data_IF_683638694099
#
_entry.id   IF_683638694099
#
_cell.length_a   1.000
_cell.length_b   1.000
_cell.length_c   1.000
_cell.angle_alpha   90.00
_cell.angle_beta   90.00
_cell.angle_gamma   90.00
#
_symmetry.space_group_name_H-M   'P 1'
#
loop_
_entity.id
_entity.type
_entity.pdbx_description
1 polymer ?
#
# COMPACT_ATOMS: atom_id res chain seq x y z
N UNK A 1 11.66 12.09 -11.07
CA UNK A 1 11.39 10.95 -9.90
C UNK A 1 11.00 9.73 -10.30
N UNK A 2 11.54 8.15 -9.94
CA UNK A 2 11.20 7.07 -10.84
C UNK A 2 9.79 6.70 -9.22
N UNK A 3 8.55 7.13 -9.96
CA UNK A 3 7.42 6.22 -9.07
C UNK A 3 7.76 5.02 -8.90
N UNK A 4 7.90 3.71 -9.96
CA UNK A 4 7.80 2.62 -9.59
C UNK A 4 9.40 2.37 -8.32
N UNK A 5 10.57 2.79 -8.51
CA UNK A 5 11.55 3.25 -7.64
C UNK A 5 10.72 3.01 -6.19
N UNK A 6 10.33 4.40 -6.14
CA UNK A 6 9.32 4.83 -4.62
C UNK A 6 8.39 4.11 -4.08
N UNK A 7 7.52 3.26 -4.91
CA UNK A 7 6.50 2.08 -4.73
C UNK A 7 7.91 0.63 -3.85
N UNK A 8 8.72 0.31 -4.75
CA UNK A 8 9.78 -1.16 -4.38
C UNK A 8 10.13 -0.16 -2.75
N UNK A 9 10.35 0.32 -3.01
CA UNK A 9 11.19 0.73 -1.43
C UNK A 9 10.47 1.29 -0.01
N UNK A 10 8.97 1.53 -0.52
CA UNK A 10 7.95 1.17 0.49
C UNK A 10 8.00 -0.11 0.73
N UNK A 11 7.62 -0.47 -0.22
CA UNK A 11 7.06 -2.23 -0.02
C UNK A 11 7.85 -2.88 0.53
N UNK A 12 8.94 -2.87 0.69
CA UNK A 12 10.41 -3.24 0.97
C UNK A 12 10.42 -3.04 2.48
N UNK A 13 10.38 -1.81 3.12
CA UNK A 13 9.69 -0.57 4.30
C UNK A 13 8.98 -1.28 5.22
N UNK A 14 7.74 -1.98 4.26
CA UNK A 14 7.12 -2.56 5.24
C UNK A 14 6.58 -4.14 4.85
N UNK A 15 7.66 -4.78 4.28
CA UNK A 15 7.88 -6.00 4.30
C UNK A 15 7.89 -6.98 5.78
N UNK A 16 8.70 -6.50 6.58
CA UNK A 16 9.04 -6.98 7.65
C UNK A 16 7.61 -7.42 8.81
N UNK A 17 6.81 -6.02 8.57
CA UNK A 17 5.95 -5.75 9.34
C UNK A 17 4.91 -6.55 8.34
N UNK A 18 4.52 -6.68 7.59
CA UNK A 18 3.69 -7.26 6.86
C UNK A 18 3.22 -8.76 6.75
N UNK A 19 4.62 -9.86 6.44
CA UNK A 19 5.17 -10.73 5.80
C UNK A 19 4.69 -11.78 7.53
N UNK A 20 4.90 -11.24 8.92
CA UNK A 20 4.78 -12.27 9.76
C UNK A 20 2.36 -12.64 9.90
N UNK A 21 2.08 -11.71 9.21
CA UNK A 21 0.55 -11.91 9.59
C UNK A 21 0.31 -12.69 7.90
N UNK A 22 0.87 -11.81 7.11
CA UNK A 22 0.72 -12.86 5.68
C UNK A 22 0.48 -14.65 5.70
N UNK A 23 -0.04 -15.16 5.10
CA UNK A 23 -0.23 -16.29 4.43
C UNK A 23 0.55 -17.08 2.92
N UNK A 24 0.73 -17.60 3.11
CA UNK A 24 1.69 -18.12 1.52
C UNK A 24 1.17 -17.43 0.43
N UNK A 25 -0.19 -17.67 0.34
CA UNK A 25 -0.60 -17.24 -1.13
C UNK A 25 -0.77 -15.42 -1.06
N UNK A 26 -0.85 -14.98 -0.01
CA UNK A 26 -0.53 -13.50 0.10
C UNK A 26 0.78 -13.15 -0.01
N UNK A 27 1.88 -13.65 0.24
CA UNK A 27 3.40 -13.48 -0.02
C UNK A 27 3.57 -13.85 -1.30
N UNK A 28 3.25 -14.87 -2.49
CA UNK A 28 3.27 -14.93 -3.27
C UNK A 28 2.88 -14.12 -4.51
N UNK A 29 1.40 -13.53 -4.08
CA UNK A 29 0.69 -12.22 -4.56
C UNK A 29 1.53 -11.12 -4.97
N UNK A 30 2.15 -10.46 -3.43
CA UNK A 30 3.07 -9.23 -3.18
C UNK A 30 4.06 -9.89 -3.81
N UNK A 31 5.06 -11.02 -3.99
CA UNK A 31 6.12 -11.02 -4.94
C UNK A 31 5.68 -11.30 -6.94
N UNK A 32 4.70 -11.86 -6.94
CA UNK A 32 4.61 -11.53 -8.18
C UNK A 32 4.57 -10.22 -8.81
N UNK A 33 4.10 -9.07 -7.91
CA UNK A 33 3.25 -8.34 -8.53
C UNK A 33 4.48 -7.46 -8.48
N UNK A 34 5.47 -7.71 -7.81
CA UNK A 34 6.61 -7.30 -7.67
C UNK A 34 7.29 -7.73 -9.17
N UNK A 35 7.62 -8.35 -9.58
CA UNK A 35 8.14 -9.18 -10.55
C UNK A 35 7.68 -9.29 -11.72
N UNK A 36 6.33 -8.33 -11.78
CA UNK A 36 5.12 -8.10 -12.82
C UNK A 36 5.79 -6.93 -13.51
N UNK A 37 6.92 -6.23 -12.67
CA UNK A 37 6.32 -4.64 -12.54
C UNK A 37 5.71 -3.91 -12.20
N UNK A 38 4.83 -4.51 -10.86
CA UNK A 38 3.75 -3.72 -10.18
C UNK A 38 4.02 -3.72 -8.83
N UNK A 39 4.75 -2.77 -8.59
CA UNK A 39 5.34 -2.33 -7.38
C UNK A 39 4.00 -1.64 -6.48
N UNK A 40 3.43 -1.14 -6.85
CA UNK A 40 2.12 -0.85 -6.56
C UNK A 40 0.94 -1.39 -5.66
N UNK A 41 1.09 -2.44 -6.64
CA UNK A 41 0.29 -3.55 -6.17
C UNK A 41 0.56 -4.34 -4.54
N UNK A 42 1.94 -4.26 -4.94
CA UNK A 42 2.82 -5.15 -3.82
C UNK A 42 3.10 -3.99 -2.78
N UNK A 43 2.79 -3.00 -3.28
CA UNK A 43 2.71 -2.04 -1.67
C UNK A 43 1.17 -1.25 -1.05
N UNK A 44 0.09 -1.73 -1.93
CA UNK A 44 -1.14 -2.16 -1.41
C UNK A 44 -1.37 -3.87 -0.24
N UNK A 45 -0.96 -4.44 -1.49
CA UNK A 45 -0.74 -6.21 -0.55
C UNK A 45 0.19 -5.95 0.82
N UNK A 46 1.24 -5.50 0.92
CA UNK A 46 1.87 -5.12 2.35
C UNK A 46 1.40 -4.50 3.43
N UNK A 47 0.90 -2.76 2.55
CA UNK A 47 0.43 -2.09 3.84
C UNK A 47 -1.11 -2.74 4.58
N UNK A 48 -1.94 -3.65 3.64
CA UNK A 48 -3.11 -4.28 4.42
C UNK A 48 -3.15 -5.35 5.10
N UNK A 49 -1.57 -6.24 5.53
CA UNK A 49 -1.23 -7.02 6.56
C UNK A 49 -0.34 -6.00 7.64
N UNK A 50 0.68 -5.05 7.42
CA UNK A 50 1.48 -4.02 8.23
C UNK A 50 0.74 -3.60 9.22
N UNK A 51 -0.70 -2.71 8.91
CA UNK A 51 -1.18 -1.35 9.38
C UNK A 51 -1.64 -2.27 10.61
N UNK A 52 -2.08 -4.01 10.68
CA UNK A 52 -2.45 -4.73 11.75
C UNK A 52 -1.76 -5.05 13.07
N UNK A 53 -0.38 -4.52 12.03
CA UNK A 53 1.13 -5.23 13.11
C UNK A 53 1.35 -4.36 13.84
N UNK A 54 1.45 -4.50 15.49
CA UNK A 54 1.47 -3.75 16.92
C UNK A 54 2.76 -3.06 16.62
N UNK A 55 3.86 -3.37 16.17
CA UNK A 55 4.98 -2.80 16.16
C UNK A 55 4.84 -2.02 14.70
N UNK A 56 3.91 -2.02 13.54
CA UNK A 56 4.39 -1.08 12.59
C UNK A 56 4.63 0.57 12.80
N UNK A 57 5.85 1.31 12.57
CA UNK A 57 5.86 2.81 12.70
C UNK A 57 4.08 3.00 12.39
N UNK A 58 3.24 4.41 12.82
CA UNK A 58 2.35 5.48 12.38
C UNK A 58 3.02 5.52 11.29
N UNK A 59 4.11 6.29 11.50
CA UNK A 59 4.28 7.22 9.82
C UNK A 59 4.95 6.43 9.30
N UNK A 60 4.92 5.49 9.31
CA UNK A 60 5.76 4.36 8.02
C UNK A 60 4.08 4.10 7.38
N UNK A 61 3.17 3.74 7.80
CA UNK A 61 1.96 3.78 7.50
C UNK A 61 1.29 4.55 7.13
N UNK A 62 1.38 5.72 7.41
CA UNK A 62 1.14 7.29 6.74
C UNK A 62 1.83 7.37 5.69
N UNK A 63 3.02 7.49 4.92
CA UNK A 63 4.03 7.55 4.17
C UNK A 63 3.16 5.92 2.91
N UNK A 64 3.25 4.82 3.62
CA UNK A 64 2.24 4.21 2.56
C UNK A 64 1.38 4.77 2.16
N UNK A 65 0.12 4.88 2.91
CA UNK A 65 -0.87 5.17 2.58
C UNK A 65 -1.17 6.25 1.88
N UNK A 66 0.20 7.63 1.89
CA UNK A 66 0.36 8.75 0.72
C UNK A 66 0.88 7.83 -0.66
N UNK A 67 0.81 7.06 -0.80
CA UNK A 67 1.91 6.25 -2.18
C UNK A 67 0.71 5.32 -2.87
N UNK A 68 -0.90 4.97 -1.83
CA UNK A 68 -1.38 4.44 -2.34
C UNK A 68 -2.25 4.96 -3.89
N UNK A 69 -2.08 3.80 -4.68
CA UNK A 69 -3.04 3.75 -5.96
C UNK A 69 -4.53 4.25 -5.27
N UNK A 70 -4.79 5.32 -6.67
CA UNK A 70 -6.32 5.74 -6.05
C UNK A 70 -7.03 4.87 -5.98
N UNK A 71 -6.76 3.97 -6.68
CA UNK A 71 -7.83 2.30 -6.98
C UNK A 71 -8.18 1.69 -6.10
N UNK A 72 -7.36 2.01 -4.82
CA UNK A 72 -7.35 0.97 -3.63
C UNK A 72 -7.40 1.74 -2.49
N UNK A 73 -7.53 3.03 -2.54
CA UNK A 73 -8.10 3.88 -1.58
C UNK A 73 -9.10 2.99 -0.32
N UNK A 74 -10.11 2.75 -1.36
CA UNK A 74 -11.28 2.10 -0.80
C UNK A 74 -10.96 1.12 0.20
N UNK A 75 -9.87 0.47 0.27
CA UNK A 75 -9.69 -0.74 1.01
C UNK A 75 -8.84 -0.11 2.13
N UNK A 76 -9.08 0.90 2.19
CA UNK A 76 -8.26 1.06 3.51
C UNK A 76 -8.76 2.46 4.64
N UNK A 77 -9.85 2.05 3.81
CA UNK A 77 -11.24 3.42 5.02
C UNK A 77 -11.03 3.03 6.19
N UNK A 78 -11.23 1.70 6.55
CA UNK A 78 -10.96 1.30 7.84
C UNK A 78 -9.49 1.67 8.43
N UNK A 79 -8.87 1.51 8.01
CA UNK A 79 -7.54 1.59 8.95
C UNK A 79 -7.02 2.96 9.05
N UNK A 80 -7.46 4.10 8.01
CA UNK A 80 -7.70 5.49 7.99
C UNK A 80 -8.48 6.09 9.12
N UNK A 81 -9.79 5.01 9.08
CA UNK A 81 -10.65 5.65 10.79
C UNK A 81 -10.24 5.01 11.57
N UNK A 82 -9.57 3.77 11.81
CA UNK A 82 -8.78 3.26 13.16
C UNK A 82 -7.81 4.20 13.48
N UNK A 83 -7.06 5.15 12.85
CA UNK A 83 -5.44 5.21 13.02
C UNK A 83 -5.78 7.25 12.73
N UNK A 84 -7.32 7.27 13.04
CA UNK A 84 -7.90 8.99 12.41
C UNK A 84 -6.37 9.50 11.53
N UNK A 85 -6.31 8.69 10.38
CA UNK A 85 -5.54 9.54 9.18
C UNK A 85 -6.57 10.48 8.22
N UNK A 86 -6.32 11.13 8.11
CA UNK A 86 -7.06 12.09 7.19
C UNK A 86 -7.23 11.60 5.72
N UNK A 87 -8.65 10.85 5.24
CA UNK A 87 -9.24 10.15 4.04
C UNK A 87 -8.39 10.66 3.25
N UNK A 88 -7.83 9.97 2.29
CA UNK A 88 -7.32 10.68 0.56
C UNK A 88 -8.78 10.96 0.06
N UNK A 89 -8.46 11.87 -1.10
CA UNK A 89 -9.54 11.60 -2.32
C UNK A 89 -9.06 10.90 -3.74
N UNK A 90 -10.09 10.73 -3.81
CA UNK A 90 -10.00 10.02 -5.69
C UNK A 90 -9.28 11.06 -6.16
N UNK A 91 -8.25 11.36 -6.60
CA UNK A 91 -7.95 12.23 -7.94
C UNK A 91 -9.23 12.19 -8.95
N UNK A 92 -9.67 13.33 -9.03
CA UNK A 92 -10.52 13.36 -10.23
C UNK A 92 -9.91 13.17 -11.47
N UNK A 93 -10.15 11.79 -12.26
CA UNK A 93 -10.29 11.52 -13.42
C UNK A 93 -10.96 12.58 -14.27
N UNK A 94 -9.79 13.83 -14.55
CA UNK A 94 -10.90 14.09 -15.87
C UNK A 94 -10.81 12.86 -16.70
N UNK A 95 -12.07 12.81 -17.18
CA UNK A 95 -12.51 12.34 -18.12
C UNK A 95 -11.49 12.70 -19.69
N UNK A 96 -10.40 11.73 -20.39
CA UNK A 96 -9.77 12.04 -21.36
C UNK A 96 -10.82 12.47 -22.33
N UNK A 97 -11.45 13.47 -22.21
CA UNK A 97 -12.59 13.88 -23.36
C UNK A 97 -11.28 13.81 -24.68
N UNK A 98 -11.40 12.59 -25.50
CA UNK A 98 -11.17 12.75 -27.11
C UNK A 98 -11.97 11.37 -27.84
#
# INVERSE_FOLDING_TARGET
MNMQKIYYDMAEKLRPYAEPNMDKLCKEAANNATCAGEPYEALADYLSFAWEHQNTPRKLIIEAYNLIDDDYLDLYNEMVDKLGIPRRQHSANYDEDE
#
